data_IF_505289138401
#
_entry.id   IF_505289138401
#
_cell.length_a   1.000
_cell.length_b   1.000
_cell.length_c   1.000
_cell.angle_alpha   90.00
_cell.angle_beta   90.00
_cell.angle_gamma   90.00
#
_symmetry.space_group_name_H-M   'P 1'
#
loop_
_entity.id
_entity.type
_entity.pdbx_description
1 polymer ?
#
# COMPACT_ATOMS: atom_id res chain seq x y z
N UNK A 1 12.25 0.60 -25.33
CA UNK A 1 12.71 -0.16 -24.08
C UNK A 1 11.28 -0.63 -23.80
N UNK A 2 10.75 -2.23 -22.84
CA UNK A 2 9.44 -2.32 -22.54
C UNK A 2 8.92 -1.37 -21.12
N UNK A 3 7.35 -1.00 -21.29
CA UNK A 3 7.26 -0.28 -20.34
C UNK A 3 7.01 -0.42 -18.86
N UNK A 4 7.75 -1.97 -18.56
CA UNK A 4 8.11 -2.43 -17.61
C UNK A 4 9.25 -1.35 -16.87
N UNK A 5 10.18 -1.54 -17.93
CA UNK A 5 11.55 -0.83 -17.52
C UNK A 5 11.87 0.47 -17.52
N UNK A 6 10.76 1.18 -17.87
CA UNK A 6 10.24 2.74 -18.05
C UNK A 6 9.54 2.95 -17.12
N UNK A 7 8.79 2.44 -16.41
CA UNK A 7 8.03 2.36 -14.84
C UNK A 7 9.53 2.50 -13.92
N UNK A 8 10.02 1.34 -14.19
CA UNK A 8 10.90 1.32 -13.10
C UNK A 8 12.04 2.50 -12.97
N UNK A 9 11.91 2.16 -14.25
CA UNK A 9 13.68 3.64 -14.11
C UNK A 9 12.31 5.07 -13.55
N UNK A 10 11.55 5.36 -13.58
CA UNK A 10 10.75 6.65 -14.13
C UNK A 10 10.67 6.26 -12.09
N UNK A 11 10.27 5.63 -11.24
CA UNK A 11 9.36 5.71 -9.80
C UNK A 11 10.73 5.21 -9.21
N UNK A 12 10.84 3.66 -8.69
CA UNK A 12 11.79 3.12 -8.17
C UNK A 12 13.43 3.74 -8.26
N UNK A 13 13.62 3.58 -9.38
CA UNK A 13 15.06 4.50 -9.34
C UNK A 13 15.36 5.89 -9.45
N UNK A 14 14.65 6.69 -9.39
CA UNK A 14 15.30 7.60 -9.36
C UNK A 14 13.26 8.94 -8.29
N UNK A 15 12.17 8.58 -8.90
CA UNK A 15 11.29 9.46 -7.90
C UNK A 15 11.05 8.91 -6.49
N UNK A 16 10.76 7.54 -6.07
CA UNK A 16 10.91 7.45 -4.79
C UNK A 16 12.60 7.02 -3.51
N UNK A 17 13.39 6.43 -4.76
CA UNK A 17 14.86 6.60 -4.27
C UNK A 17 15.35 7.74 -3.56
N UNK A 18 14.55 9.52 -3.92
CA UNK A 18 15.01 10.32 -3.96
C UNK A 18 14.54 10.88 -1.87
N UNK A 19 13.52 10.26 -1.77
CA UNK A 19 12.93 10.54 -0.26
C UNK A 19 11.63 11.65 -0.78
N UNK A 20 11.05 11.72 -1.65
CA UNK A 20 10.12 12.64 -2.09
C UNK A 20 9.00 12.68 -1.05
N UNK A 21 8.48 13.83 -0.70
CA UNK A 21 7.28 14.26 0.47
C UNK A 21 6.53 13.59 -0.30
N UNK A 22 6.06 12.59 0.48
CA UNK A 22 4.22 12.42 0.06
C UNK A 22 3.07 13.01 1.51
N UNK A 23 2.52 13.39 0.77
CA UNK A 23 1.33 13.90 2.02
C UNK A 23 0.78 15.47 1.90
N UNK A 24 0.21 15.89 2.74
CA UNK A 24 -0.68 17.44 2.94
C UNK A 24 0.20 18.77 2.29
N UNK A 25 2.13 18.55 2.16
CA UNK A 25 2.48 19.38 1.58
C UNK A 25 3.35 18.50 0.29
N UNK A 26 3.20 17.12 0.33
CA UNK A 26 4.04 16.28 -1.47
C UNK A 26 2.89 16.17 -1.94
N UNK A 27 3.19 15.25 -3.60
CA UNK A 27 2.53 15.17 -4.60
C UNK A 27 0.80 14.98 -3.74
N UNK A 28 0.43 14.24 -2.85
CA UNK A 28 -0.87 13.17 -2.75
C UNK A 28 -1.48 13.30 -1.52
N UNK A 29 -3.03 12.78 -1.73
CA UNK A 29 -3.59 12.72 -0.35
C UNK A 29 -3.90 11.50 -0.32
N UNK A 30 -3.09 10.34 0.57
CA UNK A 30 -3.60 9.08 1.12
C UNK A 30 -4.38 8.99 2.02
N UNK A 31 -4.76 7.52 2.45
CA UNK A 31 -5.05 7.40 3.92
C UNK A 31 -4.30 7.99 4.80
N UNK A 32 -2.91 7.81 4.94
CA UNK A 32 -2.11 8.39 6.17
C UNK A 32 -2.15 9.22 6.02
N UNK A 33 -2.07 10.57 5.06
CA UNK A 33 -2.32 12.19 4.95
C UNK A 33 -3.44 12.47 5.84
N UNK A 34 -4.60 11.87 5.75
CA UNK A 34 -6.21 12.37 6.57
C UNK A 34 -5.90 12.42 8.04
N UNK A 35 -4.82 11.42 9.09
CA UNK A 35 -4.64 11.68 9.76
C UNK A 35 -4.48 10.47 10.61
N UNK A 36 -4.20 10.52 12.19
CA UNK A 36 -4.12 9.38 12.85
C UNK A 36 -5.03 8.30 12.89
N UNK A 37 -6.78 8.41 12.37
CA UNK A 37 -7.91 7.46 12.63
C UNK A 37 -7.19 6.62 11.89
N UNK A 38 -6.83 6.31 10.12
CA UNK A 38 -6.18 4.85 9.67
C UNK A 38 -5.57 3.91 10.90
N UNK A 39 -4.22 4.76 10.99
CA UNK A 39 -3.77 3.72 12.01
C UNK A 39 -4.07 2.76 13.34
N UNK A 40 -5.06 3.98 14.06
CA UNK A 40 -6.20 3.63 15.07
C UNK A 40 -6.57 2.20 14.44
N UNK A 41 -7.49 2.63 13.25
CA UNK A 41 -8.36 1.14 13.05
C UNK A 41 -7.47 0.43 12.40
N UNK A 42 -6.35 0.17 12.21
CA UNK A 42 -5.31 -0.82 11.96
C UNK A 42 -4.98 -1.70 13.28
N UNK A 43 -4.49 -0.59 13.82
CA UNK A 43 -4.43 -1.17 15.88
C UNK A 43 -5.87 -1.64 15.86
N UNK A 44 -6.79 -1.49 15.90
CA UNK A 44 -7.96 -1.90 16.60
C UNK A 44 -8.11 -3.24 16.01
N UNK A 45 -8.05 -3.76 14.62
CA UNK A 45 -7.89 -4.61 13.91
C UNK A 45 -7.28 -6.00 14.62
N UNK A 46 -6.01 -5.28 14.51
CA UNK A 46 -5.09 -5.94 15.18
C UNK A 46 -4.90 -6.74 16.42
N UNK A 47 -5.51 -6.02 17.48
CA UNK A 47 -6.13 -6.48 18.83
C UNK A 47 -7.10 -6.95 19.00
N UNK A 48 -8.38 -7.09 18.10
CA UNK A 48 -9.42 -8.39 17.98
C UNK A 48 -8.70 -9.16 17.11
N UNK A 49 -7.96 -9.37 16.35
CA UNK A 49 -7.40 -10.75 15.85
C UNK A 49 -6.45 -11.28 17.13
N UNK A 50 -5.80 -10.50 17.99
CA UNK A 50 -4.89 -11.22 19.18
C UNK A 50 -5.84 -11.97 20.25
N UNK A 51 -6.99 -10.91 20.55
CA UNK A 51 -7.88 -11.25 21.48
C UNK A 51 -8.78 -12.65 20.80
N UNK A 52 -8.85 -12.12 19.53
CA UNK A 52 -9.70 -13.74 18.87
C UNK A 52 -8.43 -15.08 18.47
N UNK A 53 -7.49 -15.02 19.23
CA UNK A 53 -6.30 -16.05 19.00
C UNK A 53 -5.89 -16.62 17.45
N UNK A 54 -6.31 -15.50 16.83
CA UNK A 54 -6.50 -15.16 15.01
C UNK A 54 -4.56 -15.44 14.63
N UNK A 55 -3.61 -14.54 15.72
CA UNK A 55 -2.35 -13.75 16.04
C UNK A 55 -1.80 -14.24 17.04
N UNK A 56 -1.13 -14.65 17.66
CA UNK A 56 0.10 -14.89 18.52
C UNK A 56 0.36 -13.83 19.32
N UNK A 57 0.76 -13.51 20.85
CA UNK A 57 1.44 -12.15 21.83
C UNK A 57 3.03 -12.35 21.00
N UNK A 58 3.15 -13.37 20.49
CA UNK A 58 4.56 -12.68 19.82
C UNK A 58 4.91 -12.47 18.16
N UNK A 59 3.65 -11.85 17.64
CA UNK A 59 3.54 -11.80 16.34
C UNK A 59 4.06 -10.31 16.32
N UNK A 60 5.13 -10.21 15.25
CA UNK A 60 5.60 -9.15 14.70
C UNK A 60 4.65 -8.07 13.98
N UNK A 61 4.65 -6.84 13.37
CA UNK A 61 4.23 -5.93 12.93
C UNK A 61 5.20 -5.00 12.06
N UNK A 62 4.86 -5.46 10.48
CA UNK A 62 5.56 -4.40 9.53
C UNK A 62 5.23 -4.02 8.67
N UNK A 63 5.48 -2.77 8.42
CA UNK A 63 5.21 -1.59 6.76
C UNK A 63 5.77 -1.85 5.97
N UNK A 64 5.62 -2.08 5.29
CA UNK A 64 6.47 -2.25 3.79
C UNK A 64 5.71 -0.79 2.60
N UNK A 65 6.54 0.07 2.43
CA UNK A 65 6.29 1.18 1.89
C UNK A 65 5.82 2.26 2.60
N UNK A 66 6.74 2.35 4.04
CA UNK A 66 6.30 3.00 5.46
C UNK A 66 6.44 4.50 4.74
N UNK A 67 7.19 5.22 3.90
CA UNK A 67 7.48 6.22 3.06
C UNK A 67 8.17 7.12 4.51
N UNK A 68 7.63 8.25 5.12
CA UNK A 68 7.75 9.02 6.54
C UNK A 68 7.61 7.74 8.14
N UNK A 69 6.80 7.00 7.81
CA UNK A 69 6.56 5.81 9.17
C UNK A 69 5.76 6.43 9.91
N UNK A 70 4.79 7.37 9.03
CA UNK A 70 3.36 7.55 9.94
C UNK A 70 2.22 6.74 10.15
N UNK A 71 2.52 5.62 9.51
CA UNK A 71 1.28 4.64 9.40
C UNK A 71 1.61 3.85 10.33
N UNK A 72 2.52 3.03 10.13
CA UNK A 72 3.13 2.35 11.49
C UNK A 72 2.95 3.13 12.94
N UNK A 73 3.66 4.40 13.25
CA UNK A 73 3.27 5.48 14.30
C UNK A 73 1.96 5.54 14.80
N UNK A 74 1.26 5.91 13.98
CA UNK A 74 -0.04 5.98 14.05
C UNK A 74 -0.87 4.41 14.73
N UNK A 75 -0.29 3.65 14.02
CA UNK A 75 -0.81 2.21 14.71
C UNK A 75 -0.14 1.95 16.11
N UNK A 76 1.35 2.55 16.65
CA UNK A 76 1.61 2.25 17.62
C UNK A 76 0.80 3.25 18.44
N UNK A 77 0.69 4.56 18.18
CA UNK A 77 -0.23 5.31 19.25
C UNK A 77 -1.26 4.47 19.80
N UNK A 78 -1.76 4.10 18.62
CA UNK A 78 -3.41 2.83 18.33
C UNK A 78 -3.36 2.05 19.68
N UNK A 79 -2.38 1.26 19.36
CA UNK A 79 -1.89 0.14 20.44
C UNK A 79 -1.75 0.80 21.88
N UNK A 80 -0.90 1.74 22.25
CA UNK A 80 -1.02 2.52 23.42
C UNK A 80 -2.05 3.24 23.88
N UNK A 81 -2.61 3.58 23.35
CA UNK A 81 -4.83 3.83 23.77
C UNK A 81 -5.31 3.17 23.72
N UNK A 82 -5.61 1.81 22.97
CA UNK A 82 -6.26 1.01 23.43
C UNK A 82 -5.74 -0.27 24.28
N UNK A 83 -4.27 -1.21 24.40
CA UNK A 83 -4.02 -1.71 25.12
C UNK A 83 -2.65 -1.49 25.30
N UNK A 84 -2.11 -0.43 26.20
CA UNK A 84 -0.32 0.09 26.56
C UNK A 84 0.08 -1.12 27.02
N UNK A 85 -0.52 -2.21 27.65
CA UNK A 85 0.42 -3.60 28.17
C UNK A 85 0.89 -4.52 26.80
N UNK A 86 0.30 -4.27 25.25
CA UNK A 86 0.82 -5.00 24.56
C UNK A 86 1.98 -4.25 23.93
N UNK A 87 2.21 -3.07 24.03
CA UNK A 87 3.26 -2.08 23.20
C UNK A 87 4.46 -2.90 22.94
N UNK A 88 4.82 -3.07 24.79
CA UNK A 88 6.26 -3.15 24.55
C UNK A 88 6.68 -4.56 24.54
N UNK A 89 5.59 -5.44 24.20
CA UNK A 89 6.27 -7.18 23.33
C UNK A 89 5.98 -6.73 22.03
N UNK A 90 5.63 -5.68 21.59
CA UNK A 90 5.53 -5.90 19.92
C UNK A 90 6.75 -5.05 19.31
N UNK A 91 7.47 -5.86 18.31
CA UNK A 91 8.27 -5.39 17.10
C UNK A 91 8.09 -4.91 15.79
N UNK A 92 8.22 -3.83 16.21
CA UNK A 92 7.98 -2.59 14.70
C UNK A 92 9.01 -3.13 13.78
N UNK A 93 8.36 -3.14 13.01
CA UNK A 93 9.63 -3.10 11.41
C UNK A 93 9.36 -2.35 10.42
N UNK A 94 9.95 -1.85 9.42
CA UNK A 94 9.96 -1.11 8.33
C UNK A 94 10.27 -2.13 7.16
N UNK A 95 10.16 -2.35 6.18
CA UNK A 95 11.29 -2.69 5.12
C UNK A 95 11.42 -1.32 4.27
N UNK A 96 12.30 -0.99 3.83
CA UNK A 96 13.11 0.31 3.10
C UNK A 96 14.08 0.12 2.85
N UNK A 97 14.37 -0.02 1.77
CA UNK A 97 15.75 -0.09 0.94
C UNK A 97 16.61 1.47 0.60
N UNK A 98 15.97 2.63 1.06
CA UNK A 98 16.19 4.02 0.94
C UNK A 98 16.76 4.61 2.33
N UNK A 99 18.06 4.69 2.40
CA UNK A 99 18.65 5.47 3.82
C UNK A 99 18.43 6.16 4.04
N UNK A 100 17.90 7.79 2.92
CA UNK A 100 17.19 8.93 3.20
C UNK A 100 15.40 8.38 4.19
N UNK A 101 15.38 7.62 3.50
CA UNK A 101 13.90 7.08 3.80
C UNK A 101 13.95 6.93 5.65
N UNK A 102 14.88 5.63 5.65
CA UNK A 102 15.18 5.19 6.94
C UNK A 102 15.30 6.57 7.70
N UNK A 103 16.39 7.03 7.43
CA UNK A 103 16.76 8.33 8.44
C UNK A 103 15.30 9.36 8.90
N UNK A 104 13.98 9.57 8.08
CA UNK A 104 13.38 10.11 8.07
C UNK A 104 12.48 9.65 9.07
N UNK A 105 12.19 8.46 8.76
CA UNK A 105 11.38 7.19 9.61
C UNK A 105 11.77 7.23 11.16
N UNK A 106 13.15 7.20 11.25
CA UNK A 106 13.90 7.43 12.66
C UNK A 106 13.37 8.68 13.48
N UNK A 107 13.33 9.90 12.56
CA UNK A 107 13.13 11.18 13.02
C UNK A 107 11.56 11.70 13.69
N UNK A 108 10.54 10.44 12.67
CA UNK A 108 9.50 10.53 13.23
C UNK A 108 9.05 10.00 14.13
N UNK A 109 9.44 8.80 14.42
CA UNK A 109 9.26 8.12 15.82
C UNK A 109 10.42 8.52 16.71
N UNK A 110 11.35 9.58 16.66
CA UNK A 110 12.41 10.32 17.81
C UNK A 110 11.21 11.19 18.21
N UNK A 111 10.55 12.00 17.16
CA UNK A 111 9.80 13.33 17.39
C UNK A 111 8.44 12.85 18.28
N UNK A 112 7.92 11.13 18.15
CA UNK A 112 6.58 10.71 18.40
C UNK A 112 6.82 10.81 19.70
N UNK A 113 7.65 9.50 19.57
CA UNK A 113 8.12 8.86 20.91
C UNK A 113 9.38 9.01 21.74
N UNK A 114 9.95 9.79 21.40
CA UNK A 114 11.54 9.65 21.95
C UNK A 114 12.27 8.30 22.18
N UNK A 115 12.80 7.87 23.17
CA UNK A 115 13.28 6.26 23.14
C UNK A 115 12.23 5.27 23.44
N UNK A 116 10.74 5.85 23.87
CA UNK A 116 9.89 4.29 24.17
C UNK A 116 9.53 3.16 23.19
N UNK A 117 9.48 3.88 21.70
CA UNK A 117 9.11 3.32 20.65
C UNK A 117 10.10 3.07 19.84
N UNK A 118 10.99 2.07 19.47
CA UNK A 118 11.63 1.66 18.59
C UNK A 118 11.08 0.77 16.87
N UNK A 119 11.58 1.37 15.80
CA UNK A 119 11.56 0.78 14.53
C UNK A 119 12.88 -0.10 14.50
N UNK A 120 12.78 -1.10 14.07
CA UNK A 120 13.87 -1.74 13.05
C UNK A 120 13.57 -1.86 11.49
N UNK A 121 14.58 -1.71 10.82
CA UNK A 121 14.30 -1.30 9.39
C UNK A 121 15.38 -2.38 9.11
N UNK A 122 14.68 -3.28 7.72
CA UNK A 122 15.35 -4.30 6.92
C UNK A 122 15.19 -3.67 5.37
N UNK A 123 16.56 -4.16 4.55
CA UNK A 123 16.87 -3.41 3.37
C UNK A 123 15.49 -4.31 1.84
N UNK A 124 15.48 -5.88 2.98
CA UNK A 124 14.67 -6.34 1.80
C UNK A 124 14.09 -7.60 2.82
N UNK A 125 12.81 -8.05 1.93
CA UNK A 125 12.25 -9.15 2.66
C UNK A 125 12.97 -9.98 2.56
N UNK A 126 14.15 -10.29 2.05
CA UNK A 126 15.20 -12.05 2.18
C UNK A 126 16.11 -11.55 3.70
N UNK A 127 15.82 -10.68 4.06
CA UNK A 127 16.94 -10.99 5.68
C UNK A 127 15.86 -10.89 6.58
N UNK A 128 14.92 -11.21 6.54
CA UNK A 128 13.88 -11.63 7.57
C UNK A 128 13.38 -13.04 7.84
N UNK A 129 13.49 -13.77 8.91
CA UNK A 129 13.09 -15.22 9.19
C UNK A 129 12.10 -15.05 10.36
N UNK A 130 11.12 -14.86 10.51
CA UNK A 130 9.78 -15.18 11.78
C UNK A 130 9.03 -15.97 12.10
N UNK A 131 8.64 -16.32 12.82
CA UNK A 131 7.57 -17.44 13.31
C UNK A 131 6.57 -16.78 12.98
N UNK A 132 5.70 -15.66 13.25
CA UNK A 132 4.54 -15.13 12.61
C UNK A 132 4.52 -13.49 12.17
N UNK A 133 4.46 -13.08 11.67
CA UNK A 133 4.26 -11.69 11.06
C UNK A 133 3.21 -10.87 10.79
N UNK A 134 2.61 -10.00 10.98
CA UNK A 134 1.68 -9.06 10.40
C UNK A 134 1.69 -7.93 9.87
N UNK A 135 1.81 -7.64 8.31
CA UNK A 135 2.20 -7.07 7.51
C UNK A 135 0.92 -6.37 7.39
N UNK A 136 1.46 -5.01 7.13
CA UNK A 136 0.13 -3.43 6.63
C UNK A 136 1.20 -3.09 5.40
N UNK A 137 0.44 -2.49 4.72
CA UNK A 137 0.89 -1.48 3.17
C UNK A 137 -0.36 -0.95 3.19
N UNK A 138 0.29 0.35 2.45
CA UNK A 138 -1.01 1.25 1.83
C UNK A 138 -0.48 1.96 0.47
N UNK A 139 -0.74 1.78 -0.73
CA UNK A 139 -0.64 2.42 -1.86
C UNK A 139 0.71 1.70 -2.39
N UNK A 140 0.73 0.13 -1.95
CA UNK A 140 2.45 -0.27 -2.19
C UNK A 140 2.60 -1.07 -3.86
N UNK A 141 1.35 -1.63 -3.98
CA UNK A 141 0.72 -2.43 -5.33
C UNK A 141 0.77 -1.82 -6.54
N UNK A 142 0.22 -0.61 -6.53
CA UNK A 142 -0.34 0.09 -7.64
C UNK A 142 1.21 0.82 -8.27
N UNK A 143 2.46 0.73 -7.43
CA UNK A 143 3.72 1.59 -7.33
C UNK A 143 4.75 0.39 -8.04
N UNK A 144 3.79 -0.99 -8.36
CA UNK A 144 4.92 -2.29 -9.26
C UNK A 144 5.20 -1.66 -10.82
N UNK A 145 6.17 -2.39 -10.91
CA UNK A 145 6.05 -2.09 -12.83
C UNK A 145 4.93 -3.12 -13.28
N UNK A 146 4.63 -2.67 -14.65
CA UNK A 146 3.86 -3.03 -15.23
C UNK A 146 4.21 -3.53 -17.09
N UNK A 147 3.61 -4.51 -17.62
CA UNK A 147 2.98 -3.87 -18.47
C UNK A 147 1.97 -3.51 -19.34
N UNK A 148 1.53 -2.40 -20.64
CA UNK A 148 0.41 -1.93 -21.01
C UNK A 148 0.00 -3.12 -22.22
N UNK A 149 -1.22 -3.71 -22.12
CA UNK A 149 -1.70 -4.33 -23.32
C UNK A 149 -2.87 -3.43 -24.13
N UNK A 150 -3.16 -3.50 -25.62
CA UNK A 150 -4.45 -2.64 -26.24
C UNK A 150 -4.35 -4.13 -26.86
N UNK A 151 -5.58 -4.81 -27.04
CA UNK A 151 -5.57 -6.23 -27.64
C UNK A 151 -4.46 -7.08 -27.79
N UNK A 152 -3.65 -7.25 -28.99
CA UNK A 152 -2.44 -8.25 -29.41
C UNK A 152 -1.51 -7.51 -29.07
N UNK A 153 -1.50 -6.09 -29.08
CA UNK A 153 -0.13 -5.00 -29.09
C UNK A 153 0.09 -4.69 -27.52
N UNK A 154 1.36 -4.85 -27.20
CA UNK A 154 1.66 -4.05 -25.65
C UNK A 154 2.50 -2.79 -26.20
N UNK A 155 2.42 -1.98 -25.15
CA UNK A 155 3.31 -0.29 -25.20
C UNK A 155 4.50 -0.54 -24.95
N UNK A 156 5.94 0.13 -25.63
CA UNK A 156 7.37 0.37 -25.71
C UNK A 156 7.25 2.10 -25.73
N UNK A 157 8.61 1.98 -25.16
CA UNK A 157 8.78 3.73 -24.86
C UNK A 157 10.07 4.01 -25.62
N UNK A 158 10.59 5.03 -26.50
CA UNK A 158 11.57 5.19 -27.28
C UNK A 158 12.47 6.34 -26.37
N UNK A 159 13.74 6.33 -27.08
CA UNK A 159 14.50 7.27 -26.15
C UNK A 159 14.50 8.86 -26.33
N UNK A 160 13.03 9.01 -27.00
CA UNK A 160 12.48 10.25 -26.82
C UNK A 160 11.70 10.35 -25.98
N UNK A 161 11.47 9.52 -25.37
CA UNK A 161 10.11 8.69 -24.21
C UNK A 161 8.70 8.86 -25.25
N UNK A 162 8.65 8.50 -26.32
CA UNK A 162 7.52 8.07 -27.29
C UNK A 162 6.92 7.00 -27.11
N UNK A 163 6.07 6.78 -26.71
CA UNK A 163 4.99 6.01 -26.97
C UNK A 163 5.22 5.46 -28.34
N UNK A 164 5.49 4.29 -28.12
CA UNK A 164 4.59 2.91 -29.66
C UNK A 164 4.45 1.50 -29.50
N UNK A 165 3.55 1.35 -30.19
CA UNK A 165 2.86 -0.20 -30.28
C UNK A 165 3.32 -1.38 -30.82
N UNK A 166 3.60 -2.34 -30.10
CA UNK A 166 4.47 -4.00 -30.86
C UNK A 166 3.49 -5.08 -30.43
N UNK A 167 3.42 -5.95 -31.28
CA UNK A 167 3.10 -7.50 -30.76
C UNK A 167 3.94 -7.81 -29.38
N UNK A 168 2.46 -8.17 -28.74
CA UNK A 168 2.82 -8.16 -27.59
C UNK A 168 3.35 -10.05 -27.46
N UNK A 169 4.32 -10.01 -26.04
CA UNK A 169 5.05 -11.31 -26.53
C UNK A 169 3.61 -12.67 -26.05
N UNK A 170 4.02 -13.93 -26.06
CA UNK A 170 3.08 -14.74 -25.67
C UNK A 170 2.63 -15.13 -24.40
N UNK A 171 3.98 -14.69 -23.74
CA UNK A 171 3.69 -14.84 -21.65
C UNK A 171 2.80 -13.63 -21.52
N UNK A 172 3.12 -12.07 -21.98
CA UNK A 172 2.02 -11.43 -21.73
C UNK A 172 0.87 -11.81 -22.50
N UNK A 173 0.61 -12.51 -23.27
CA UNK A 173 -0.67 -12.49 -23.90
C UNK A 173 -1.78 -13.53 -23.54
N UNK A 174 -0.68 -14.74 -23.05
CA UNK A 174 -1.34 -15.55 -21.98
C UNK A 174 -1.67 -14.94 -20.37
N UNK A 175 -1.22 -14.48 -20.28
CA UNK A 175 -1.56 -13.61 -18.99
C UNK A 175 -2.53 -12.73 -18.96
N UNK A 176 -2.65 -11.96 -20.04
CA UNK A 176 -3.87 -11.55 -20.61
C UNK A 176 -4.99 -11.95 -20.49
N UNK A 177 -5.33 -13.32 -21.29
CA UNK A 177 -6.08 -14.16 -21.04
C UNK A 177 -6.52 -14.49 -20.39
N UNK A 178 -5.51 -14.77 -19.48
CA UNK A 178 -5.91 -15.48 -18.09
C UNK A 178 -6.07 -14.99 -16.90
N UNK A 179 -6.12 -13.52 -17.01
CA UNK A 179 -7.08 -12.91 -16.29
C UNK A 179 -8.48 -11.70 -16.81
N UNK A 180 -8.15 -11.76 -18.25
CA UNK A 180 -9.69 -11.56 -19.08
C UNK A 180 -9.04 -10.10 -19.48
N UNK A 181 -7.51 -9.49 -19.33
CA UNK A 181 -7.53 -8.20 -19.61
C UNK A 181 -7.09 -7.84 -21.22
N UNK A 182 -8.00 -7.35 -21.96
CA UNK A 182 -7.57 -7.12 -23.39
C UNK A 182 -7.27 -5.72 -23.48
N UNK A 183 -7.49 -4.64 -22.51
CA UNK A 183 -6.86 -3.47 -22.45
C UNK A 183 -6.17 -3.18 -21.31
N UNK A 184 -5.28 -2.92 -20.61
CA UNK A 184 -4.69 -2.12 -19.58
C UNK A 184 -3.43 -3.03 -19.00
N UNK A 185 -3.14 -2.26 -17.98
CA UNK A 185 -2.20 -2.82 -16.68
C UNK A 185 -2.05 -4.40 -16.01
N UNK A 186 -0.70 -4.96 -16.83
CA UNK A 186 -0.52 -6.44 -16.18
C UNK A 186 1.00 -6.40 -15.49
N UNK A 187 0.45 -6.48 -14.59
CA UNK A 187 1.96 -6.66 -13.66
C UNK A 187 2.71 -8.08 -13.55
N UNK A 188 3.79 -8.05 -13.58
CA UNK A 188 5.11 -9.23 -13.62
C UNK A 188 5.31 -9.62 -12.16
N UNK A 189 5.09 -8.55 -11.48
CA UNK A 189 5.69 -8.74 -9.97
C UNK A 189 5.06 -8.68 -9.01
N UNK A 190 3.86 -9.14 -9.23
CA UNK A 190 2.98 -9.57 -7.74
C UNK A 190 3.59 -10.95 -7.47
N UNK A 191 4.14 -11.78 -8.56
CA UNK A 191 4.48 -13.15 -8.11
C UNK A 191 5.93 -13.68 -7.29
N UNK A 192 6.56 -12.56 -7.66
CA UNK A 192 7.84 -12.57 -7.40
C UNK A 192 7.21 -12.05 -5.74
N UNK A 193 6.93 -10.86 -5.84
CA UNK A 193 6.77 -10.26 -4.13
C UNK A 193 5.99 -11.25 -3.24
N UNK A 194 5.21 -11.90 -3.79
CA UNK A 194 4.02 -12.95 -2.81
C UNK A 194 5.09 -13.82 -2.50
N UNK A 195 6.16 -14.25 -3.47
CA UNK A 195 7.00 -15.34 -2.75
C UNK A 195 8.06 -15.04 -1.98
N UNK A 196 8.38 -13.92 -2.20
CA UNK A 196 9.24 -12.91 -1.49
C UNK A 196 8.74 -12.98 0.14
N UNK A 197 7.63 -12.47 0.11
CA UNK A 197 6.92 -12.32 0.96
C UNK A 197 6.71 -14.28 2.13
N UNK A 198 6.01 -14.86 1.24
CA UNK A 198 5.66 -16.19 1.75
C UNK A 198 6.99 -16.88 2.56
N UNK A 199 8.12 -15.95 2.53
CA UNK A 199 9.76 -16.61 3.06
C UNK A 199 10.09 -15.76 4.35
N UNK A 200 9.40 -14.99 4.12
CA UNK A 200 9.96 -13.60 5.40
C UNK A 200 9.22 -14.17 6.64
N UNK A 201 8.36 -15.31 7.65
CA UNK A 201 7.53 -15.75 8.17
C UNK A 201 7.08 -17.05 7.79
N UNK A 202 6.93 -18.29 9.00
CA UNK A 202 6.30 -19.40 9.05
C UNK A 202 5.14 -18.94 8.41
N UNK A 203 4.27 -17.96 9.53
CA UNK A 203 3.03 -17.72 9.11
C UNK A 203 2.72 -16.19 9.13
N UNK A 204 2.35 -15.56 8.18
CA UNK A 204 2.27 -14.18 7.43
C UNK A 204 1.09 -14.07 7.03
N UNK A 205 0.57 -12.81 8.18
CA UNK A 205 -0.80 -12.40 7.62
C UNK A 205 -0.36 -10.80 6.76
N UNK A 206 -0.83 -10.52 5.89
CA UNK A 206 -0.50 -9.47 4.59
C UNK A 206 -2.14 -9.07 4.24
N UNK A 207 -1.55 -7.39 4.78
CA UNK A 207 -2.89 -6.17 4.79
C UNK A 207 -2.92 -5.70 3.06
N UNK A 208 -3.14 -5.64 2.32
CA UNK A 208 -3.61 -3.94 1.56
C UNK A 208 -3.96 -3.27 1.37
N UNK A 209 -3.61 -2.04 0.69
CA UNK A 209 -4.99 -1.06 0.53
C UNK A 209 -4.44 -0.53 -0.57
N UNK A 210 -5.37 -0.38 -1.44
CA UNK A 210 -4.74 0.35 -3.01
C UNK A 210 -6.19 0.11 -3.88
N UNK A 211 -5.59 1.29 -4.85
CA UNK A 211 -6.50 1.86 -5.71
C UNK A 211 -7.07 0.54 -6.72
N UNK A 212 -8.16 -0.03 -7.19
CA UNK A 212 -8.22 -0.79 -8.26
C UNK A 212 -9.71 -1.44 -7.83
N UNK A 213 -10.11 -2.31 -9.02
CA UNK A 213 -11.26 -3.68 -9.10
C UNK A 213 -10.96 -4.61 -8.63
N UNK A 214 -11.66 -5.65 -8.41
CA UNK A 214 -11.47 -6.68 -8.41
C UNK A 214 -11.31 -7.71 -9.71
N UNK A 215 -12.43 -7.48 -10.66
CA UNK A 215 -12.26 -7.77 -12.33
C UNK A 215 -11.78 -6.40 -13.39
N UNK A 216 -11.21 -7.17 -14.34
CA UNK A 216 -10.56 -5.89 -15.06
C UNK A 216 -10.90 -5.47 -15.95
N UNK A 217 -11.32 -3.53 -15.40
CA UNK A 217 -11.89 -2.69 -16.04
C UNK A 217 -11.59 -2.42 -17.39
N UNK A 218 -10.69 -3.09 -18.33
CA UNK A 218 -10.43 -3.41 -19.72
C UNK A 218 -10.52 -1.42 -20.66
N UNK A 219 -9.44 -0.90 -19.69
CA UNK A 219 -9.29 0.38 -20.32
C UNK A 219 -8.09 0.69 -19.34
N UNK A 220 -7.39 1.58 -19.73
CA UNK A 220 -5.82 2.29 -19.16
C UNK A 220 -6.46 3.09 -18.21
N UNK A 221 -5.74 2.99 -16.29
CA UNK A 221 -5.44 3.60 -15.48
C UNK A 221 -4.23 4.16 -14.78
N UNK A 222 -3.09 4.19 -15.96
CA UNK A 222 -2.00 5.22 -15.56
C UNK A 222 -2.29 6.39 -15.12
N UNK A 223 -1.43 7.02 -14.19
CA UNK A 223 -2.33 8.17 -13.73
C UNK A 223 -0.56 8.89 -13.17
N UNK A 224 -0.03 10.02 -13.74
CA UNK A 224 1.27 10.61 -13.17
C UNK A 224 0.34 11.60 -12.03
N UNK A 225 1.06 12.04 -11.11
CA UNK A 225 0.58 12.97 -10.32
C UNK A 225 1.83 13.95 -9.95
N UNK A 226 1.65 15.10 -9.78
CA UNK A 226 2.45 16.08 -9.31
C UNK A 226 1.84 17.56 -9.17
N UNK A 227 2.30 18.01 -8.28
CA UNK A 227 2.10 19.04 -7.40
C UNK A 227 0.38 19.13 -7.32
N UNK A 228 0.29 18.11 -6.52
CA UNK A 228 -1.34 17.97 -6.47
C UNK A 228 -2.58 17.81 -7.40
N UNK A 229 -2.05 17.76 -8.30
CA UNK A 229 -2.84 17.29 -10.10
C UNK A 229 -2.71 15.97 -10.21
N UNK A 230 -3.50 15.48 -11.10
CA UNK A 230 -3.70 14.10 -11.65
C UNK A 230 -3.71 14.24 -12.87
N UNK A 231 -2.55 13.05 -14.07
CA UNK A 231 -2.73 13.61 -15.33
C UNK A 231 -2.82 12.14 -15.78
N UNK A 232 -3.42 11.64 -16.96
CA UNK A 232 -3.55 10.79 -17.68
C UNK A 232 -2.96 10.15 -18.26
N UNK A 233 -1.61 9.55 -18.42
CA UNK A 233 -0.36 9.21 -18.98
C UNK A 233 -0.66 9.53 -20.09
N UNK A 234 -2.02 8.59 -20.97
CA UNK A 234 -1.67 8.66 -22.57
C UNK A 234 -2.40 10.34 -23.14
N UNK A 235 -2.50 11.23 -21.92
CA UNK A 235 -3.29 12.66 -22.38
C UNK A 235 -1.70 14.01 -21.99
N UNK A 236 -0.74 13.04 -21.90
CA UNK A 236 0.93 14.42 -21.89
C UNK A 236 0.88 13.88 -23.26
N UNK A 237 1.39 14.83 -24.32
CA UNK A 237 1.84 15.35 -25.25
C UNK A 237 3.83 15.01 -24.73
N UNK A 238 3.95 16.00 -23.78
CA UNK A 238 5.47 16.25 -23.21
C UNK A 238 5.85 15.44 -21.83
N UNK A 239 6.97 14.62 -22.21
CA UNK A 239 6.49 13.76 -20.58
C UNK A 239 7.93 13.92 -19.96
N UNK A 240 8.74 15.04 -20.49
CA UNK A 240 10.29 15.26 -20.07
C UNK A 240 9.65 16.12 -18.98
N UNK A 241 8.64 16.88 -17.98
CA UNK A 241 8.69 17.68 -16.60
C UNK A 241 8.31 16.82 -16.06
N UNK A 242 7.96 15.36 -16.25
CA UNK A 242 7.15 14.64 -15.11
C UNK A 242 8.03 13.29 -15.16
N UNK A 243 8.83 12.68 -16.17
CA UNK A 243 9.53 11.57 -16.31
C UNK A 243 10.45 11.74 -14.89
N UNK A 244 10.67 10.56 -14.08
CA UNK A 244 11.42 11.00 -13.33
C UNK A 244 11.44 11.95 -11.94
N UNK A 245 10.60 12.77 -11.98
CA UNK A 245 10.41 14.18 -10.76
C UNK A 245 9.07 13.80 -10.69
N UNK A 246 7.71 12.97 -10.64
CA UNK A 246 6.61 12.77 -10.33
C UNK A 246 6.47 11.20 -10.05
N UNK A 247 5.16 10.70 -9.81
CA UNK A 247 4.56 9.23 -9.18
C UNK A 247 4.05 9.19 -10.18
N UNK A 248 3.71 7.55 -10.73
CA UNK A 248 3.42 7.27 -11.74
C UNK A 248 3.18 5.84 -11.72
N UNK A 249 1.23 5.80 -11.12
CA UNK A 249 0.58 4.58 -10.66
C UNK A 249 -0.90 3.91 -11.38
N UNK A 250 -1.40 3.51 -11.44
CA UNK A 250 -2.20 2.72 -12.18
C UNK A 250 -3.54 2.06 -10.51
N UNK A 251 -3.99 1.57 -11.58
CA UNK A 251 -5.16 1.17 -10.73
C UNK A 251 -5.27 -0.62 -10.98
N UNK A 252 -5.43 -0.93 -9.74
CA UNK A 252 -4.74 -2.15 -9.78
C UNK A 252 -6.43 -3.33 -10.08
N UNK A 253 -5.94 -4.37 -10.96
CA UNK A 253 -6.84 -5.62 -11.32
C UNK A 253 -6.36 -6.55 -9.98
N UNK A 254 -7.37 -6.74 -8.81
CA UNK A 254 -7.27 -7.76 -7.61
C UNK A 254 -6.96 -8.64 -8.06
N UNK A 255 -7.60 -9.46 -9.36
CA UNK A 255 -7.48 -10.68 -9.38
C UNK A 255 -6.16 -11.11 -9.84
N UNK A 256 -5.66 -10.50 -10.42
CA UNK A 256 -4.06 -10.11 -10.75
C UNK A 256 -3.38 -11.12 -9.16
N UNK A 257 -3.38 -9.77 -8.24
CA UNK A 257 -2.81 -9.93 -7.01
C UNK A 257 -3.47 -11.18 -6.48
N UNK A 258 -4.55 -11.59 -6.09
CA UNK A 258 -5.48 -12.84 -5.24
C UNK A 258 -4.60 -14.00 -6.19
N UNK A 259 -4.38 -14.11 -7.73
CA UNK A 259 -3.83 -15.33 -8.10
C UNK A 259 -2.10 -15.63 -7.68
N UNK A 260 -1.39 -15.09 -7.91
CA UNK A 260 -0.14 -14.73 -7.49
C UNK A 260 0.13 -15.02 -6.23
N UNK A 261 -0.48 -14.46 -5.02
CA UNK A 261 -0.66 -14.96 -3.64
C UNK A 261 -1.24 -15.99 -3.23
N UNK A 262 -2.33 -16.44 -4.04
CA UNK A 262 -2.58 -17.97 -4.10
C UNK A 262 -1.63 -19.00 -4.51
N UNK A 263 -0.72 -18.57 -5.46
CA UNK A 263 0.46 -19.64 -6.43
C UNK A 263 1.67 -19.33 -5.74
N UNK A 264 1.86 -18.45 -4.43
CA UNK A 264 2.67 -18.75 -3.20
C UNK A 264 1.96 -19.35 -2.37
N UNK A 265 1.15 -19.41 -2.18
CA UNK A 265 0.86 -20.62 -0.80
C UNK A 265 0.09 -19.34 0.38
N UNK A 266 -0.71 -18.28 0.23
CA UNK A 266 -1.52 -18.07 0.32
C UNK A 266 -3.09 -18.26 0.45
N UNK A 267 -4.02 -18.10 1.62
CA UNK A 267 -4.92 -17.65 1.36
C UNK A 267 -5.49 -16.10 1.03
N UNK A 268 -6.31 -16.16 0.24
CA UNK A 268 -7.18 -14.36 0.62
C UNK A 268 -8.31 -14.90 1.48
N UNK A 269 -8.12 -14.06 2.52
CA UNK A 269 -9.03 -14.50 3.67
C UNK A 269 -10.46 -13.17 2.86
N UNK A 270 -10.25 -12.23 3.22
CA UNK A 270 -11.17 -10.86 2.66
C UNK A 270 -10.54 -9.89 1.43
N UNK A 271 -11.52 -9.34 0.75
CA UNK A 271 -11.50 -8.36 -0.38
C UNK A 271 -12.62 -7.61 -0.17
N UNK A 272 -12.72 -6.55 0.12
CA UNK A 272 -13.60 -5.27 0.90
C UNK A 272 -13.41 -3.75 -0.02
N UNK A 273 -14.76 -2.72 -0.46
CA UNK A 273 -14.01 -1.65 -0.41
C UNK A 273 -13.45 -1.27 0.83
N UNK A 274 -13.01 -0.43 0.98
CA UNK A 274 -12.18 0.10 2.12
C UNK A 274 -13.13 0.67 3.50
N UNK A 275 -14.41 1.54 2.70
CA UNK A 275 -15.22 1.71 3.95
C UNK A 275 -15.85 0.70 4.76
N UNK A 276 -16.43 -0.21 4.07
CA UNK A 276 -16.97 -1.49 4.37
C UNK A 276 -15.90 -2.23 5.29
N UNK A 277 -14.58 -2.08 5.06
CA UNK A 277 -13.83 -2.76 5.56
C UNK A 277 -13.62 -1.95 6.99
N UNK A 278 -13.33 -0.79 6.91
CA UNK A 278 -13.12 0.20 8.29
C UNK A 278 -14.18 0.29 9.02
N UNK A 279 -15.35 0.21 8.83
CA UNK A 279 -16.35 -0.20 9.71
C UNK A 279 -16.82 -1.59 10.10
N UNK A 280 -16.60 -2.91 9.33
CA UNK A 280 -17.07 -4.28 9.32
C UNK A 280 -15.98 -4.90 10.63
N UNK A 281 -14.51 -4.72 9.91
CA UNK A 281 -13.36 -5.27 10.40
C UNK A 281 -12.99 -4.44 11.22
N UNK A 282 -12.84 -2.99 11.26
CA UNK A 282 -11.53 -2.06 11.81
C UNK A 282 -11.97 -1.51 13.30
N UNK A 283 -13.55 -1.39 12.73
CA UNK A 283 -14.29 -1.06 13.92
C UNK A 283 -13.91 0.69 14.20
N UNK A 284 -13.75 1.68 12.96
CA UNK A 284 -13.58 2.69 13.24
C UNK A 284 -15.15 3.69 14.02
N UNK A 285 -16.16 3.34 14.15
CA UNK A 285 -17.25 3.60 14.81
C UNK A 285 -16.88 3.43 16.36
N UNK A 286 -16.16 2.28 16.87
CA UNK A 286 -15.30 1.83 18.17
C UNK A 286 -14.68 3.01 18.84
N UNK A 287 -13.59 3.40 17.48
CA UNK A 287 -12.65 4.21 17.84
C UNK A 287 -13.80 5.70 17.88
N UNK A 288 -14.29 5.90 16.89
CA UNK A 288 -14.98 7.35 17.02
C UNK A 288 -15.70 7.23 18.27
N UNK A 289 -16.20 6.38 18.96
CA UNK A 289 -16.57 5.78 20.06
C UNK A 289 -16.01 6.34 21.23
N UNK A 290 -14.76 6.14 20.92
CA UNK A 290 -13.98 5.95 22.15
C UNK A 290 -13.42 7.26 22.59
N UNK A 291 -12.95 8.05 20.92
CA UNK A 291 -12.88 9.92 21.21
C UNK A 291 -13.77 10.66 22.06
N UNK A 292 -15.17 10.06 20.99
CA UNK A 292 -16.47 11.01 21.81
C UNK A 292 -16.34 11.01 23.84
N UNK A 293 -16.38 9.88 24.15
CA UNK A 293 -15.74 9.73 25.36
C UNK A 293 -15.27 10.09 26.12
N UNK A 294 -13.95 10.05 26.18
CA UNK A 294 -12.45 10.39 26.35
C UNK A 294 -11.88 11.67 25.91
N UNK A 295 -12.35 11.46 24.74
CA UNK A 295 -11.56 12.94 24.27
C UNK A 295 -12.31 14.44 24.32
N UNK A 296 -11.83 15.18 23.65
CA UNK A 296 -12.35 16.42 23.79
C UNK A 296 -13.09 16.56 22.70
N UNK A 297 -14.13 17.40 22.83
CA UNK A 297 -15.09 17.72 21.46
C UNK A 297 -14.40 18.17 20.31
N UNK A 298 -13.20 18.94 20.77
CA UNK A 298 -12.30 19.38 19.56
C UNK A 298 -11.76 18.02 18.43
N UNK A 299 -11.09 17.07 19.53
CA UNK A 299 -10.66 15.71 19.08
C UNK A 299 -11.73 14.91 18.59
N UNK A 300 -13.00 14.73 18.92
CA UNK A 300 -14.08 13.92 18.12
C UNK A 300 -14.20 14.59 16.73
N UNK A 301 -14.48 16.46 16.60
CA UNK A 301 -14.54 16.62 15.77
C UNK A 301 -13.63 16.65 14.28
N UNK A 302 -12.52 16.36 14.86
CA UNK A 302 -11.24 16.07 14.28
C UNK A 302 -11.18 14.32 13.84
N UNK A 303 -11.28 13.77 14.49
CA UNK A 303 -12.00 12.49 14.47
C UNK A 303 -13.02 11.56 13.00
N UNK A 304 -14.03 13.10 12.92
CA UNK A 304 -14.93 12.66 12.83
C UNK A 304 -15.41 12.85 10.84
N UNK A 305 -13.91 13.87 10.83
CA UNK A 305 -13.96 14.48 9.64
C UNK A 305 -12.87 13.83 9.14
N UNK A 306 -11.83 13.33 9.69
CA UNK A 306 -10.97 12.45 8.99
C UNK A 306 -11.66 10.96 8.91
N UNK A 307 -12.65 10.31 9.76
CA UNK A 307 -13.73 9.30 9.17
C UNK A 307 -14.40 9.76 8.02
N UNK A 308 -15.15 10.89 7.39
CA UNK A 308 -15.61 11.56 6.58
C UNK A 308 -15.00 11.29 5.70
N UNK A 309 -13.77 11.46 5.37
CA UNK A 309 -12.47 11.34 4.09
C UNK A 309 -12.53 9.49 3.78
N UNK A 310 -12.15 8.76 5.10
CA UNK A 310 -11.84 7.66 4.54
C UNK A 310 -13.35 6.57 4.42
N UNK A 311 -14.16 7.07 4.79
CA UNK A 311 -15.36 6.19 4.04
C UNK A 311 -16.28 6.47 3.07
N UNK A 312 -16.30 8.18 2.82
CA UNK A 312 -17.29 8.53 1.63
C UNK A 312 -16.73 8.21 0.52
N UNK A 313 -17.72 7.79 -0.62
CA UNK A 313 -17.60 7.31 -1.71
C UNK A 313 -17.26 8.60 -2.74
N UNK A 314 -16.91 9.68 -2.17
CA UNK A 314 -16.72 10.35 -3.18
C UNK A 314 -15.26 11.05 -2.61
N UNK A 315 -14.55 10.69 -1.83
CA UNK A 315 -13.09 10.72 -1.50
C UNK A 315 -12.55 9.22 -1.71
N UNK A 316 -12.01 8.22 -0.14
CA UNK A 316 -11.21 7.21 -0.35
C UNK A 316 -11.81 6.42 -0.24
N UNK A 317 -12.89 6.36 0.24
CA UNK A 317 -14.31 4.72 1.22
C UNK A 317 -14.22 4.26 -0.38
N UNK A 318 -14.69 4.48 -1.46
CA UNK A 318 -14.88 2.93 -2.50
C UNK A 318 -14.26 2.87 -3.86
N UNK A 319 -12.87 4.11 -3.78
CA UNK A 319 -11.99 3.97 -4.80
C UNK A 319 -10.37 3.12 -4.22
N UNK A 320 -10.51 2.96 -3.07
CA UNK A 320 -9.47 2.02 -1.98
C UNK A 320 -9.98 0.56 -1.79
N UNK A 321 -9.54 -0.14 -2.01
CA UNK A 321 -9.69 -1.85 -2.10
C UNK A 321 -8.66 -2.28 -0.78
N UNK A 322 -9.63 -3.44 0.21
CA UNK A 322 -8.78 -3.74 1.35
C UNK A 322 -8.94 -5.30 0.70
N UNK A 323 -7.50 -5.77 0.84
CA UNK A 323 -7.43 -7.33 0.39
C UNK A 323 -6.63 -7.93 1.30
N UNK A 324 -6.78 -8.94 2.29
CA UNK A 324 -5.95 -9.71 3.35
C UNK A 324 -5.79 -10.96 3.05
N UNK A 325 -4.52 -11.50 3.26
CA UNK A 325 -4.40 -12.94 3.14
C UNK A 325 -3.35 -13.41 4.08
N UNK A 326 -3.52 -14.67 4.33
CA UNK A 326 -2.97 -15.97 5.24
C UNK A 326 -2.36 -16.61 4.47
N UNK A 327 -0.92 -16.81 4.84
CA UNK A 327 -0.35 -17.86 4.69
C UNK A 327 0.13 -18.90 6.12
N UNK A 328 -0.17 -19.92 6.11
CA UNK A 328 0.12 -20.49 7.94
C UNK A 328 0.91 -21.30 7.98
#
# INVERSE_FOLDING_TARGET
MKFSEFFDIWVNENYYKFGVDIGKKGDFYTNVSVGYLFGACLANYFLKLLKNGEISSSCKVMEIGANSGDMLADFAQGIFTLEPEILPNLELIIIEPHEILRKRQLETFAKRFGDDIKIKHYENLGECSFDEIFIISNELLDAFSCEIIDGQNMLFVDDDLKFYWQKADQNLLALAKKFGIKKGEISTSYAKFALQLANVAKKVRFLSFDYGEFEPKNEFSLRIFKDHQVFSLFEISDLEPYFKRSDLTYSLCFKQVKEAFCEAGFEMLKFKKQNEALVCDFGVDEILSLVLEKGSKQAYENAAKQAKFLLSPEFLGEKFKFIEFLKS
#
